data_IF_996423484455
#
_entry.id   IF_996423484455
#
_cell.length_a   1.000
_cell.length_b   1.000
_cell.length_c   1.000
_cell.angle_alpha   90.00
_cell.angle_beta   90.00
_cell.angle_gamma   90.00
#
_symmetry.space_group_name_H-M   'P 1'
#
loop_
_entity.id
_entity.type
_entity.pdbx_description
1 polymer ?
#
# COMPACT_ATOMS: atom_id res chain seq x y z
N UNK A 1 -13.49 50.66 56.77
CA UNK A 1 -13.62 49.43 56.63
C UNK A 1 -13.41 49.42 54.60
N UNK A 2 -12.36 48.29 55.01
CA UNK A 2 -11.82 47.75 53.59
C UNK A 2 -12.39 46.79 53.30
N UNK A 3 -12.96 46.32 51.81
CA UNK A 3 -13.23 45.29 51.40
C UNK A 3 -12.47 44.92 50.15
N UNK A 4 -11.64 43.78 50.84
CA UNK A 4 -10.73 43.49 49.69
C UNK A 4 -11.02 42.40 48.64
N UNK A 5 -11.35 42.89 47.23
CA UNK A 5 -11.19 42.03 46.22
C UNK A 5 -10.04 41.42 45.88
N UNK A 6 -10.51 40.31 46.06
CA UNK A 6 -9.96 39.13 45.11
C UNK A 6 -10.23 38.56 43.71
N UNK A 7 -9.05 39.16 42.91
CA UNK A 7 -9.13 38.86 41.57
C UNK A 7 -8.66 37.63 41.38
N UNK A 8 -9.29 36.67 41.05
CA UNK A 8 -9.11 35.33 41.07
C UNK A 8 -8.83 35.36 39.59
N UNK A 9 -7.48 35.43 39.12
CA UNK A 9 -7.08 34.91 37.89
C UNK A 9 -7.48 33.35 37.45
N UNK A 10 -8.38 33.28 36.56
CA UNK A 10 -8.79 32.14 35.79
C UNK A 10 -7.50 31.90 34.88
N UNK A 11 -6.83 31.09 35.24
CA UNK A 11 -5.79 30.27 34.52
C UNK A 11 -6.55 29.80 33.34
N UNK A 12 -6.83 30.40 32.23
CA UNK A 12 -7.52 28.80 30.48
C UNK A 12 -6.27 28.31 30.32
N UNK A 13 -5.74 27.47 30.84
CA UNK A 13 -4.96 26.26 30.34
C UNK A 13 -6.25 25.70 28.86
N UNK A 14 -6.26 26.36 27.60
CA UNK A 14 -6.38 26.09 26.85
C UNK A 14 -5.96 24.78 26.43
N UNK A 15 -6.96 23.65 26.22
CA UNK A 15 -6.42 22.26 26.56
C UNK A 15 -6.26 22.73 24.79
N UNK A 16 -5.17 22.36 24.67
CA UNK A 16 -5.09 22.23 22.60
C UNK A 16 -5.37 20.46 22.54
N UNK A 17 -6.56 20.69 21.88
CA UNK A 17 -7.12 19.39 21.15
C UNK A 17 -6.23 19.14 20.35
N UNK A 18 -5.45 17.30 20.57
CA UNK A 18 -4.90 16.91 19.90
C UNK A 18 -4.86 16.47 18.25
N UNK A 19 -4.22 17.52 17.81
CA UNK A 19 -4.35 17.66 16.20
C UNK A 19 -4.21 16.49 15.47
N UNK A 20 -5.59 15.90 14.63
CA UNK A 20 -5.63 14.51 13.90
C UNK A 20 -4.72 14.51 13.19
N UNK A 21 -3.90 13.51 12.31
CA UNK A 21 -3.12 13.40 11.58
C UNK A 21 -4.22 13.51 9.86
N UNK A 22 -4.23 14.28 8.90
CA UNK A 22 -4.83 14.02 7.83
C UNK A 22 -4.11 13.91 6.65
N UNK A 23 -5.41 12.87 6.04
CA UNK A 23 -4.60 12.08 4.93
C UNK A 23 -5.87 12.91 3.60
N UNK A 24 -5.28 13.46 2.27
CA UNK A 24 -5.72 12.87 1.19
C UNK A 24 -5.49 12.80 0.46
N UNK A 25 -6.08 11.77 -0.93
CA UNK A 25 -5.87 11.31 -2.09
C UNK A 25 -5.61 12.67 -3.14
N UNK A 26 -4.78 12.86 -3.83
CA UNK A 26 -4.66 13.83 -5.15
C UNK A 26 -5.09 13.34 -5.99
N UNK A 27 -4.15 12.07 -6.38
CA UNK A 27 -4.16 11.61 -7.53
C UNK A 27 -4.27 9.93 -7.38
N UNK A 28 -4.56 9.02 -8.34
CA UNK A 28 -4.26 7.99 -8.35
C UNK A 28 -4.29 7.20 -9.29
N UNK A 29 -3.28 6.44 -9.76
CA UNK A 29 -3.17 5.63 -10.92
C UNK A 29 -1.84 4.66 -11.63
N UNK A 30 -2.48 3.56 -12.37
CA UNK A 30 -1.77 2.34 -12.98
C UNK A 30 -0.17 3.57 -13.39
N UNK A 31 0.29 3.12 -13.27
CA UNK A 31 1.96 3.75 -13.30
C UNK A 31 2.87 2.70 -14.37
N UNK A 32 2.50 1.50 -14.10
CA UNK A 32 3.00 0.49 -15.01
C UNK A 32 2.22 -1.13 -14.78
N UNK A 33 1.58 -2.00 -15.73
CA UNK A 33 0.64 -2.70 -16.24
C UNK A 33 1.38 -3.48 -16.60
N UNK A 34 1.76 -5.34 -16.46
CA UNK A 34 2.15 -5.65 -17.49
C UNK A 34 1.67 -7.60 -17.25
N UNK A 35 1.15 -7.85 -17.76
CA UNK A 35 0.39 -9.48 -17.92
C UNK A 35 1.00 -10.51 -19.21
N UNK A 36 1.59 -11.13 -18.50
CA UNK A 36 1.77 -12.16 -19.25
C UNK A 36 1.06 -13.60 -19.34
N UNK A 37 0.61 -13.74 -20.53
CA UNK A 37 -0.48 -15.43 -20.30
C UNK A 37 0.11 -15.92 -20.76
N UNK A 38 1.50 -17.31 -20.03
CA UNK A 38 2.25 -17.65 -20.58
C UNK A 38 2.29 -19.67 -20.83
N UNK A 39 1.05 -19.67 -20.47
CA UNK A 39 0.06 -21.10 -20.65
C UNK A 39 -0.13 -21.17 -22.04
N UNK A 40 -1.15 -19.27 -22.38
CA UNK A 40 -1.64 -19.15 -23.66
C UNK A 40 -0.86 -19.66 -24.95
N UNK A 41 0.29 -18.58 -24.61
CA UNK A 41 1.39 -18.44 -25.23
C UNK A 41 1.72 -20.24 -25.75
N UNK A 42 2.17 -21.08 -24.65
CA UNK A 42 2.69 -22.42 -24.97
C UNK A 42 1.28 -23.43 -25.16
N UNK A 43 0.35 -23.03 -25.58
CA UNK A 43 -0.62 -24.05 -25.94
C UNK A 43 -1.20 -25.15 -24.58
N UNK A 44 -0.92 -24.59 -23.22
CA UNK A 44 -0.68 -25.59 -22.14
C UNK A 44 -2.73 -25.62 -21.78
N UNK A 45 -3.10 -26.86 -21.85
CA UNK A 45 -4.35 -26.64 -21.16
C UNK A 45 -4.45 -27.87 -20.19
N UNK A 46 -5.67 -26.88 -19.25
CA UNK A 46 -5.87 -27.83 -18.18
C UNK A 46 -5.00 -27.76 -16.83
N UNK A 47 -4.52 -26.51 -16.71
CA UNK A 47 -3.63 -26.35 -15.64
C UNK A 47 -4.19 -26.51 -13.99
N UNK A 48 -5.17 -26.93 -13.98
CA UNK A 48 -5.78 -27.59 -12.46
C UNK A 48 -5.77 -25.94 -11.63
N UNK A 49 -5.97 -25.98 -10.54
CA UNK A 49 -6.21 -24.59 -9.51
C UNK A 49 -4.39 -24.61 -9.17
N UNK A 50 -4.07 -23.09 -9.75
CA UNK A 50 -2.64 -22.88 -9.81
C UNK A 50 -1.98 -22.57 -8.71
N UNK A 51 -0.94 -22.80 -8.70
CA UNK A 51 -0.18 -22.59 -7.00
C UNK A 51 -0.07 -20.11 -6.86
N UNK A 52 -0.47 -19.32 -6.45
CA UNK A 52 0.13 -18.49 -6.30
C UNK A 52 0.81 -17.97 -5.52
N UNK A 53 1.95 -16.85 -6.02
CA UNK A 53 2.99 -16.61 -5.36
C UNK A 53 2.99 -14.85 -5.33
N UNK A 54 2.60 -14.00 -4.25
CA UNK A 54 2.42 -12.67 -4.16
C UNK A 54 3.36 -12.23 -3.39
N UNK A 55 4.23 -11.37 -4.31
CA UNK A 55 5.18 -10.32 -3.82
C UNK A 55 4.69 -8.95 -4.02
N UNK A 56 4.55 -7.92 -2.61
CA UNK A 56 4.44 -6.44 -2.65
C UNK A 56 5.79 -6.03 -1.73
N UNK A 57 5.74 -4.91 -2.64
CA UNK A 57 7.04 -4.27 -2.44
C UNK A 57 6.57 -2.71 -2.14
N UNK A 58 7.16 -1.96 -1.15
CA UNK A 58 6.33 -0.50 -1.23
C UNK A 58 7.94 0.62 -1.49
N UNK A 59 7.38 1.57 -2.10
CA UNK A 59 8.42 2.83 -2.36
C UNK A 59 7.51 4.30 -2.35
N UNK A 60 8.39 5.06 -1.46
CA UNK A 60 7.71 6.28 -1.59
C UNK A 60 8.76 7.25 -1.11
N UNK A 61 8.12 8.67 -1.79
CA UNK A 61 9.10 9.77 -1.60
C UNK A 61 7.87 11.63 -1.19
N UNK A 62 8.74 12.49 -0.70
CA UNK A 62 8.43 13.32 -0.70
C UNK A 62 8.58 14.40 -1.79
N UNK A 63 7.81 14.92 -2.55
CA UNK A 63 7.30 15.54 -3.92
C UNK A 63 8.07 16.74 -3.60
N UNK A 64 8.54 17.74 -4.42
CA UNK A 64 8.74 18.84 -4.76
C UNK A 64 7.95 20.35 -4.16
N UNK A 65 6.50 20.06 -4.23
CA UNK A 65 5.39 20.55 -3.24
C UNK A 65 4.92 20.17 -1.58
N UNK A 66 5.25 20.96 -0.88
CA UNK A 66 5.23 20.98 0.63
C UNK A 66 3.99 19.73 0.77
N UNK A 67 3.88 18.78 1.58
CA UNK A 67 3.16 17.83 2.26
C UNK A 67 2.84 16.94 1.33
N UNK A 68 3.48 16.63 -0.07
CA UNK A 68 2.65 15.61 -0.98
C UNK A 68 3.71 15.27 -1.07
N UNK A 69 3.28 13.36 -1.64
CA UNK A 69 4.43 12.87 -1.37
C UNK A 69 3.59 11.58 -2.19
N UNK A 70 4.41 10.86 -2.84
CA UNK A 70 4.00 9.78 -3.88
C UNK A 70 4.77 8.74 -3.13
N UNK A 71 3.22 7.53 -3.07
CA UNK A 71 3.35 6.28 -2.58
C UNK A 71 3.28 5.37 -3.95
N UNK A 72 4.01 3.81 -3.57
CA UNK A 72 3.62 3.29 -5.06
C UNK A 72 3.89 1.77 -4.51
N UNK A 73 2.88 0.70 -4.82
CA UNK A 73 2.80 -0.06 -4.13
C UNK A 73 2.85 -0.88 -5.67
N UNK A 74 3.87 -2.04 -5.28
CA UNK A 74 4.66 -2.75 -6.59
C UNK A 74 4.18 -4.56 -6.67
N UNK A 75 3.49 -4.95 -6.99
CA UNK A 75 2.63 -5.71 -6.83
C UNK A 75 3.28 -6.72 -7.65
N UNK A 76 4.21 -8.35 -7.60
CA UNK A 76 4.93 -9.16 -8.66
C UNK A 76 3.82 -10.75 -8.33
N UNK A 77 3.19 -11.17 -8.84
CA UNK A 77 2.17 -12.20 -8.71
C UNK A 77 2.76 -13.26 -10.00
N UNK A 78 2.99 -14.61 -9.81
CA UNK A 78 3.32 -15.62 -10.16
C UNK A 78 2.79 -16.77 -10.11
N UNK A 79 1.62 -17.18 -11.41
CA UNK A 79 0.99 -18.18 -11.17
C UNK A 79 1.89 -19.73 -11.81
N UNK A 80 2.06 -20.76 -10.97
CA UNK A 80 2.56 -21.91 -11.49
C UNK A 80 1.52 -22.68 -11.27
N UNK A 81 1.41 -24.18 -11.98
CA UNK A 81 0.92 -25.72 -11.26
C UNK A 81 1.64 -25.82 -10.35
N UNK A 82 0.69 -26.92 -9.68
CA UNK A 82 1.46 -27.45 -8.66
C UNK A 82 1.72 -28.93 -9.10
N UNK A 83 2.79 -29.54 -7.81
CA UNK A 83 3.61 -30.61 -8.20
C UNK A 83 5.43 -30.32 -8.05
N UNK A 84 5.97 -31.41 -8.65
CA UNK A 84 6.94 -31.58 -8.40
C UNK A 84 8.19 -31.36 -9.44
N UNK A 85 7.35 -30.42 -10.64
CA UNK A 85 7.73 -29.59 -12.14
C UNK A 85 6.68 -28.59 -12.02
N UNK A 86 6.96 -27.86 -11.43
CA UNK A 86 6.29 -26.41 -11.57
C UNK A 86 6.07 -25.40 -12.74
N UNK A 87 5.14 -25.45 -13.52
CA UNK A 87 5.19 -24.59 -14.90
C UNK A 87 4.48 -23.22 -14.81
N UNK A 88 5.28 -22.28 -15.39
CA UNK A 88 4.33 -21.01 -15.09
C UNK A 88 3.04 -20.90 -15.77
N UNK A 89 2.04 -20.57 -15.36
CA UNK A 89 0.92 -20.05 -16.11
C UNK A 89 0.80 -18.80 -16.38
N UNK A 90 0.90 -17.62 -15.57
CA UNK A 90 0.73 -16.60 -15.99
C UNK A 90 1.81 -15.75 -14.86
N UNK A 91 2.17 -14.28 -15.46
CA UNK A 91 2.58 -13.60 -14.48
C UNK A 91 1.99 -11.88 -14.88
N UNK A 92 1.69 -11.48 -13.69
CA UNK A 92 1.06 -9.87 -13.47
C UNK A 92 2.45 -9.26 -12.65
N UNK A 93 2.57 -8.11 -13.17
CA UNK A 93 3.42 -7.13 -12.86
C UNK A 93 2.56 -5.96 -12.86
N UNK A 94 2.36 -4.90 -11.36
CA UNK A 94 1.37 -4.29 -11.36
C UNK A 94 2.58 -2.85 -10.42
N UNK A 95 2.52 -2.07 -10.94
CA UNK A 95 2.83 -0.59 -9.97
C UNK A 95 1.58 0.54 -9.91
N UNK A 96 1.14 0.59 -8.65
CA UNK A 96 0.19 1.26 -8.45
C UNK A 96 0.36 2.16 -7.28
N UNK A 97 0.25 3.73 -8.26
CA UNK A 97 0.37 4.72 -7.66
C UNK A 97 -0.22 5.75 -6.78
N UNK A 98 -0.36 6.50 -6.02
CA UNK A 98 -0.80 7.58 -5.33
C UNK A 98 -0.07 8.62 -5.44
N UNK A 99 -0.54 9.95 -5.31
CA UNK A 99 0.10 11.42 -4.51
C UNK A 99 -1.10 11.56 -3.54
N UNK A 100 -0.38 11.48 -2.38
CA UNK A 100 -1.20 12.28 -1.30
C UNK A 100 -0.49 13.33 -0.85
N UNK A 101 -1.72 14.22 -0.18
CA UNK A 101 -1.29 15.43 0.85
C UNK A 101 -1.69 14.55 2.45
N UNK A 102 -0.46 15.03 2.94
CA UNK A 102 -0.45 14.88 4.28
C UNK A 102 0.17 15.89 5.08
N UNK A 103 -0.63 15.95 6.16
CA UNK A 103 -0.90 17.41 7.68
C UNK A 103 -0.91 16.34 8.75
N UNK A 104 -0.36 17.42 9.77
CA UNK A 104 -0.68 16.90 10.87
C UNK A 104 0.30 15.71 11.52
N UNK A 105 1.24 15.06 10.71
CA UNK A 105 1.86 13.88 11.19
C UNK A 105 3.31 14.27 11.66
N UNK A 106 3.46 14.15 12.95
CA UNK A 106 4.99 14.49 13.33
C UNK A 106 5.99 13.75 12.29
N UNK A 107 7.58 13.71 11.77
CA UNK A 107 8.33 13.83 11.06
C UNK A 107 8.63 12.58 11.27
N UNK A 108 9.17 12.04 12.33
CA UNK A 108 9.46 10.85 13.15
C UNK A 108 8.12 9.53 13.00
N UNK A 109 6.85 9.89 12.35
CA UNK A 109 6.05 9.20 12.44
C UNK A 109 5.82 9.08 11.00
N UNK A 110 6.08 9.61 9.84
CA UNK A 110 5.75 10.27 8.53
C UNK A 110 5.99 8.74 7.93
N UNK A 111 7.57 8.62 7.95
CA UNK A 111 7.65 7.31 7.00
C UNK A 111 6.87 6.05 7.28
N UNK A 112 6.86 5.38 8.46
CA UNK A 112 5.50 4.59 8.69
C UNK A 112 4.25 4.57 8.55
N UNK A 113 3.63 6.16 8.41
CA UNK A 113 2.63 6.33 8.12
C UNK A 113 1.76 6.10 6.60
N UNK A 114 3.25 6.60 5.80
CA UNK A 114 3.27 6.88 4.48
C UNK A 114 3.52 5.62 3.52
N UNK A 115 3.97 4.11 4.36
CA UNK A 115 3.88 2.95 4.17
C UNK A 115 3.13 1.64 4.11
N UNK A 116 2.27 2.58 5.37
CA UNK A 116 1.06 1.52 6.03
C UNK A 116 -0.13 2.16 5.67
N UNK A 117 0.05 3.40 5.78
CA UNK A 117 -1.91 4.03 5.40
C UNK A 117 -2.00 4.05 4.14
N UNK A 118 -1.14 4.77 3.59
CA UNK A 118 -1.19 5.03 2.21
C UNK A 118 -1.53 3.87 0.90
N UNK A 119 -0.69 2.76 1.45
CA UNK A 119 -1.01 1.75 0.74
C UNK A 119 -2.36 0.87 0.76
N UNK A 120 -2.51 1.27 2.36
CA UNK A 120 -4.29 0.63 2.58
C UNK A 120 -5.18 1.15 1.86
N UNK A 121 -4.90 2.53 1.24
CA UNK A 121 -5.94 3.37 1.01
C UNK A 121 -6.13 2.98 -0.55
N UNK A 122 -4.67 2.45 -1.56
CA UNK A 122 -4.58 2.30 -2.55
C UNK A 122 -4.93 0.89 -3.04
N UNK A 123 -4.67 -0.18 -2.42
CA UNK A 123 -4.95 -1.88 -2.26
C UNK A 123 -6.24 -2.04 -2.60
N UNK A 124 -7.52 -1.20 -2.28
CA UNK A 124 -9.02 -2.06 -3.02
C UNK A 124 -8.96 -1.92 -4.47
N UNK A 125 -7.92 -0.59 -4.95
CA UNK A 125 -8.35 -0.72 -6.69
C UNK A 125 -6.98 -1.94 -7.00
N UNK A 126 -5.72 -2.18 -6.22
CA UNK A 126 -5.17 -2.77 -7.24
C UNK A 126 -5.58 -4.28 -7.10
N UNK A 127 -6.72 -4.92 -5.93
CA UNK A 127 -7.25 -6.13 -6.23
C UNK A 127 -8.28 -6.24 -7.46
N UNK A 128 -8.81 -4.74 -7.71
CA UNK A 128 -10.11 -4.34 -9.04
C UNK A 128 -9.51 -5.23 -10.22
N UNK A 129 -7.73 -4.37 -10.27
CA UNK A 129 -7.23 -4.64 -11.16
C UNK A 129 -6.63 -5.79 -11.84
N UNK A 130 -6.00 -6.52 -10.55
CA UNK A 130 -5.66 -7.60 -10.70
C UNK A 130 -6.30 -8.96 -10.60
N UNK A 131 -7.86 -8.84 -10.25
CA UNK A 131 -8.87 -9.82 -10.94
C UNK A 131 -9.38 -9.19 -11.99
N UNK A 132 -9.57 -8.23 -12.36
CA UNK A 132 -9.94 -7.69 -13.83
C UNK A 132 -9.03 -8.72 -14.80
N UNK A 133 -7.75 -8.25 -14.80
CA UNK A 133 -6.90 -8.57 -15.55
C UNK A 133 -6.89 -9.86 -15.51
N UNK A 134 -6.57 -10.96 -14.64
CA UNK A 134 -6.83 -12.19 -14.72
C UNK A 134 -7.92 -13.10 -14.73
N UNK A 135 -9.05 -12.77 -15.05
CA UNK A 135 -10.50 -12.81 -16.03
C UNK A 135 -10.71 -12.61 -17.52
N UNK A 136 -9.47 -11.26 -17.79
CA UNK A 136 -9.71 -11.28 -19.31
C UNK A 136 -8.48 -12.02 -19.66
N UNK A 137 -7.75 -12.56 -19.34
CA UNK A 137 -6.79 -13.67 -19.17
C UNK A 137 -6.95 -14.97 -19.63
N UNK A 138 -8.68 -14.83 -19.12
CA UNK A 138 -9.12 -16.33 -19.47
C UNK A 138 -9.36 -17.23 -18.32
N UNK A 139 -9.10 -16.95 -17.39
CA UNK A 139 -9.14 -17.32 -15.53
C UNK A 139 -9.75 -16.98 -14.74
N UNK A 140 -10.34 -17.94 -13.73
CA UNK A 140 -11.27 -17.12 -12.59
C UNK A 140 -10.28 -16.20 -12.09
N UNK A 141 -11.71 -14.88 -12.01
CA UNK A 141 -10.62 -13.83 -11.42
C UNK A 141 -9.55 -13.71 -10.20
N UNK A 142 -9.07 -13.43 -9.86
CA UNK A 142 -7.89 -13.59 -8.83
C UNK A 142 -8.22 -12.23 -7.83
N UNK A 143 -8.84 -12.97 -6.40
CA UNK A 143 -9.23 -12.00 -5.39
C UNK A 143 -8.44 -11.82 -4.77
N UNK A 144 -7.07 -10.99 -4.52
CA UNK A 144 -6.12 -11.14 -3.48
C UNK A 144 -6.75 -11.21 -1.94
N UNK A 145 -5.93 -11.58 -1.19
CA UNK A 145 -6.71 -11.43 0.57
C UNK A 145 -6.20 -10.25 1.12
N UNK A 146 -6.53 -9.62 1.85
CA UNK A 146 -5.99 -8.17 2.54
C UNK A 146 -4.55 -8.44 3.04
N UNK A 147 -4.14 -7.55 2.90
CA UNK A 147 -2.38 -7.50 3.16
C UNK A 147 -2.16 -6.51 4.28
N UNK A 148 -1.67 -7.17 5.65
CA UNK A 148 -1.15 -6.75 6.55
C UNK A 148 0.18 -5.67 6.47
N UNK A 149 0.05 -4.23 5.98
CA UNK A 149 0.93 -3.33 5.42
C UNK A 149 1.88 -2.94 7.04
N UNK A 150 1.04 -3.31 7.96
CA UNK A 150 2.26 -3.07 9.59
C UNK A 150 3.16 -4.26 9.28
N UNK A 151 2.79 -5.58 9.16
CA UNK A 151 3.64 -6.92 9.29
C UNK A 151 4.77 -6.58 7.74
N UNK A 152 4.10 -6.08 6.56
CA UNK A 152 5.73 -6.00 5.62
C UNK A 152 6.19 -4.65 6.01
N UNK A 153 5.88 -3.63 6.41
CA UNK A 153 6.78 -2.23 6.46
C UNK A 153 7.67 -2.54 8.07
N UNK A 154 7.30 -3.80 8.92
CA UNK A 154 8.64 -4.07 10.02
C UNK A 154 8.81 -5.77 9.10
N UNK A 155 8.76 -5.91 8.29
CA UNK A 155 9.53 -7.02 7.73
C UNK A 155 10.94 -6.42 6.72
N UNK A 156 10.66 -5.36 6.13
CA UNK A 156 11.53 -4.60 5.19
C UNK A 156 12.49 -3.80 6.11
N UNK A 157 12.13 -3.34 7.45
CA UNK A 157 13.02 -2.52 8.54
C UNK A 157 13.88 -3.85 8.86
N UNK A 158 13.66 -4.83 9.28
CA UNK A 158 14.14 -5.85 9.88
C UNK A 158 15.52 -6.09 8.48
N UNK A 159 14.33 -6.71 7.15
CA UNK A 159 15.76 -7.03 6.52
C UNK A 159 16.74 -5.33 5.85
N UNK A 160 16.37 -4.33 6.06
CA UNK A 160 17.34 -3.01 6.02
C UNK A 160 18.43 -3.45 7.10
N UNK A 161 17.85 -3.46 8.17
CA UNK A 161 18.67 -3.93 9.85
C UNK A 161 19.74 -4.90 8.93
N UNK A 162 19.67 -6.18 8.52
CA UNK A 162 20.16 -7.58 8.77
C UNK A 162 21.36 -7.13 7.40
N UNK A 163 21.05 -6.08 6.47
CA UNK A 163 22.15 -5.84 4.96
C UNK A 163 22.93 -4.88 5.76
N UNK A 164 23.29 -4.57 6.95
CA UNK A 164 24.19 -3.23 6.84
C UNK A 164 24.93 -3.87 7.82
#
# INVERSE_FOLDING_TARGET
>A
MAKKDADAAQDSAAQQQPVMPQMKILGQFVRDLSFENIAAQKSVQGAGQPDIQLRVALDGGKRPTEKQYDVIVKVTIEAKTKGDAPEPIFRVDLDYAGIFHIDNVPEEQLHPYLMIECPRMLFPFIRRIVSDVTRDGGYLPLNLDTIDFVALYRNELARKMTEQ
#
